data_IF_048792156181
#
_entry.id   IF_048792156181
#
_cell.length_a   1.000
_cell.length_b   1.000
_cell.length_c   1.000
_cell.angle_alpha   90.00
_cell.angle_beta   90.00
_cell.angle_gamma   90.00
#
_symmetry.space_group_name_H-M   'P 1'
#
loop_
_entity.id
_entity.type
_entity.pdbx_description
1 polymer ?
#
# COMPACT_ATOMS: atom_id res chain seq x y z
N UNK A 1 -61.25 44.58 -80.02
CA UNK A 1 -61.99 44.55 -80.59
C UNK A 1 -63.45 45.17 -80.44
N UNK A 2 -63.98 46.06 -81.60
CA UNK A 2 -65.42 46.38 -81.31
C UNK A 2 -66.48 45.73 -82.27
N UNK A 3 -67.80 45.65 -82.31
CA UNK A 3 -68.76 45.13 -83.84
C UNK A 3 -68.79 46.03 -84.77
N UNK A 4 -69.55 45.57 -85.84
CA UNK A 4 -70.04 46.52 -86.77
C UNK A 4 -71.37 47.13 -85.99
N UNK A 5 -71.24 48.04 -86.43
CA UNK A 5 -72.00 49.56 -86.22
C UNK A 5 -72.50 50.22 -87.02
N UNK A 6 -72.51 50.38 -88.49
CA UNK A 6 -73.19 51.07 -89.20
C UNK A 6 -74.58 50.71 -89.40
N UNK A 7 -75.53 52.06 -90.11
CA UNK A 7 -76.82 52.33 -89.74
C UNK A 7 -77.61 51.03 -90.08
N UNK A 8 -76.92 50.22 -91.14
CA UNK A 8 -77.58 48.65 -91.81
C UNK A 8 -76.91 47.49 -91.15
N UNK A 9 -76.28 48.01 -90.05
CA UNK A 9 -76.08 46.32 -89.00
C UNK A 9 -77.20 45.91 -88.28
N UNK A 10 -77.17 44.51 -88.23
CA UNK A 10 -78.31 44.13 -88.12
C UNK A 10 -78.41 43.91 -86.41
N UNK A 11 -79.13 45.00 -85.90
CA UNK A 11 -79.36 45.32 -84.73
C UNK A 11 -79.76 43.94 -83.73
N UNK A 12 -78.75 44.14 -82.32
CA UNK A 12 -78.99 42.91 -81.75
C UNK A 12 -78.45 41.50 -82.10
N UNK A 13 -78.35 41.12 -83.43
CA UNK A 13 -78.15 39.88 -84.01
C UNK A 13 -77.45 39.25 -82.61
N UNK A 14 -77.05 38.83 -81.80
CA UNK A 14 -76.28 38.15 -80.96
C UNK A 14 -76.67 39.21 -79.15
N UNK A 15 -78.02 39.06 -79.35
CA UNK A 15 -78.28 39.38 -77.80
C UNK A 15 -78.62 41.43 -77.84
N UNK A 16 -78.92 41.66 -76.83
CA UNK A 16 -78.65 43.34 -76.33
C UNK A 16 -77.85 44.01 -76.70
N UNK A 17 -77.14 45.29 -77.22
CA UNK A 17 -76.23 45.97 -77.74
C UNK A 17 -75.27 45.22 -78.70
N UNK A 18 -75.33 44.01 -79.33
CA UNK A 18 -74.25 42.83 -79.56
C UNK A 18 -74.81 42.48 -81.49
N UNK A 19 -74.65 43.89 -82.11
CA UNK A 19 -74.88 43.80 -83.55
C UNK A 19 -73.84 43.28 -84.61
N UNK A 20 -74.27 42.72 -85.60
CA UNK A 20 -73.55 41.83 -86.14
C UNK A 20 -74.02 42.01 -88.03
N UNK A 21 -73.33 41.41 -88.76
CA UNK A 21 -73.36 41.77 -90.25
C UNK A 21 -74.92 40.43 -90.69
N UNK A 22 -75.56 41.55 -91.52
CA UNK A 22 -76.23 40.86 -92.23
C UNK A 22 -76.62 40.69 -93.93
N UNK A 23 -76.31 39.77 -94.95
CA UNK A 23 -76.92 39.66 -95.97
C UNK A 23 -77.98 40.76 -96.42
N UNK A 24 -78.25 41.47 -96.19
CA UNK A 24 -79.72 41.74 -96.35
C UNK A 24 -80.66 40.71 -96.80
N UNK A 25 -82.12 41.48 -97.21
CA UNK A 25 -83.00 41.07 -97.91
C UNK A 25 -84.11 41.18 -98.72
N UNK A 26 -84.02 41.20 -100.11
CA UNK A 26 -84.18 42.52 -100.83
C UNK A 26 -85.85 42.17 -100.68
N UNK A 27 -86.48 41.16 -100.65
CA UNK A 27 -87.85 40.48 -100.63
C UNK A 27 -88.24 41.63 -99.43
N UNK A 28 -87.88 42.17 -98.19
CA UNK A 28 -88.46 43.33 -97.01
C UNK A 28 -88.15 44.02 -96.81
N UNK A 29 -86.96 44.63 -97.53
CA UNK A 29 -86.49 46.05 -97.73
C UNK A 29 -84.96 45.97 -97.11
N UNK A 30 -84.92 45.02 -96.20
CA UNK A 30 -84.01 45.42 -95.56
C UNK A 30 -82.44 44.75 -96.41
N UNK A 31 -81.59 46.47 -95.81
CA UNK A 31 -80.33 46.21 -96.89
C UNK A 31 -79.14 45.32 -96.32
N UNK A 32 -78.50 44.92 -96.69
CA UNK A 32 -77.22 44.56 -96.25
C UNK A 32 -75.99 45.43 -95.59
N UNK A 33 -75.81 44.54 -94.75
CA UNK A 33 -74.25 45.39 -93.51
C UNK A 33 -73.60 46.42 -94.43
N UNK A 34 -73.49 47.29 -94.43
CA UNK A 34 -72.43 48.48 -95.06
C UNK A 34 -70.98 48.15 -94.39
N UNK A 35 -69.83 47.78 -95.03
CA UNK A 35 -68.75 47.84 -94.38
C UNK A 35 -67.99 49.08 -94.35
N UNK A 36 -67.33 49.67 -92.88
CA UNK A 36 -66.70 50.45 -92.42
C UNK A 36 -65.16 50.38 -92.68
N UNK A 37 -64.60 51.36 -92.73
CA UNK A 37 -63.31 51.67 -92.27
C UNK A 37 -63.07 51.26 -90.88
N UNK A 38 -63.70 51.74 -89.73
CA UNK A 38 -63.34 51.70 -88.44
C UNK A 38 -63.38 50.10 -87.79
N UNK A 39 -64.25 49.29 -88.60
CA UNK A 39 -64.36 48.20 -88.21
C UNK A 39 -62.99 47.09 -88.62
N UNK A 40 -62.94 47.30 -90.16
CA UNK A 40 -61.87 46.93 -90.77
C UNK A 40 -60.48 47.25 -90.38
N UNK A 41 -60.02 48.26 -90.02
CA UNK A 41 -58.85 49.10 -89.44
C UNK A 41 -58.83 48.51 -88.04
N UNK A 42 -60.00 48.47 -87.45
CA UNK A 42 -59.81 47.71 -86.05
C UNK A 42 -58.89 46.42 -86.09
N UNK A 43 -59.82 45.39 -87.26
CA UNK A 43 -59.04 44.35 -86.93
C UNK A 43 -57.83 44.09 -87.70
N UNK A 44 -57.77 44.96 -88.75
CA UNK A 44 -56.00 45.12 -89.25
C UNK A 44 -55.21 45.11 -87.91
N UNK A 45 -55.31 46.56 -87.45
CA UNK A 45 -54.36 46.83 -85.96
C UNK A 45 -54.46 46.02 -84.46
N UNK A 46 -55.11 45.32 -84.18
CA UNK A 46 -55.25 44.14 -83.48
C UNK A 46 -54.50 42.95 -83.88
N UNK A 47 -54.45 42.05 -85.32
CA UNK A 47 -53.54 41.69 -85.93
C UNK A 47 -52.05 42.33 -86.24
N UNK A 48 -52.16 43.68 -86.85
CA UNK A 48 -51.03 43.84 -86.94
C UNK A 48 -49.73 44.14 -85.23
N UNK A 49 -50.74 44.20 -84.25
CA UNK A 49 -50.74 44.54 -82.75
C UNK A 49 -49.93 43.68 -82.13
N UNK A 50 -50.24 42.30 -82.68
CA UNK A 50 -49.68 40.53 -82.41
C UNK A 50 -48.15 40.95 -82.93
N UNK A 51 -47.89 40.93 -84.44
CA UNK A 51 -47.08 40.64 -85.19
C UNK A 51 -46.06 42.16 -84.62
N UNK A 52 -46.10 42.89 -83.85
CA UNK A 52 -45.46 44.22 -83.57
C UNK A 52 -45.08 43.76 -82.33
N UNK A 53 -45.82 43.22 -81.27
CA UNK A 53 -45.44 43.08 -80.01
C UNK A 53 -44.55 41.43 -79.67
N UNK A 54 -44.66 41.06 -81.27
CA UNK A 54 -43.15 39.93 -81.32
C UNK A 54 -41.57 40.62 -81.53
N UNK A 55 -41.87 41.92 -81.89
CA UNK A 55 -40.85 42.44 -82.31
C UNK A 55 -40.91 42.32 -83.46
N UNK A 56 -41.11 41.86 -84.19
CA UNK A 56 -41.00 41.80 -85.79
C UNK A 56 -42.02 43.30 -86.69
N UNK A 57 -41.32 43.50 -87.64
CA UNK A 57 -41.80 44.34 -88.45
C UNK A 57 -42.96 44.01 -89.73
N UNK A 58 -44.33 45.15 -90.21
CA UNK A 58 -45.14 45.13 -90.73
C UNK A 58 -44.87 44.72 -92.10
N UNK A 59 -44.76 43.51 -93.11
CA UNK A 59 -44.27 43.51 -94.10
C UNK A 59 -45.49 43.27 -94.95
N UNK A 60 -45.77 44.08 -96.17
CA UNK A 60 -47.19 44.13 -96.98
C UNK A 60 -46.89 42.76 -97.60
N UNK A 61 -45.84 41.58 -97.94
CA UNK A 61 -45.53 41.18 -99.04
C UNK A 61 -45.71 39.57 -98.02
N UNK A 62 -45.49 39.61 -96.62
CA UNK A 62 -45.70 38.81 -96.03
C UNK A 62 -46.78 38.26 -95.39
N UNK A 63 -47.16 36.98 -95.79
CA UNK A 63 -48.81 36.38 -95.48
C UNK A 63 -48.59 35.56 -94.54
N UNK A 64 -47.49 35.00 -93.73
CA UNK A 64 -47.19 34.24 -92.35
C UNK A 64 -46.83 34.88 -91.18
N UNK A 65 -46.86 36.25 -90.98
CA UNK A 65 -46.53 37.37 -90.12
C UNK A 65 -47.17 36.86 -88.58
N UNK A 66 -48.40 36.56 -88.74
CA UNK A 66 -49.12 36.45 -88.07
C UNK A 66 -48.85 35.14 -87.20
N UNK A 67 -48.93 34.18 -87.85
CA UNK A 67 -48.55 32.73 -87.26
C UNK A 67 -46.91 32.47 -86.76
N UNK A 68 -45.72 33.65 -87.40
CA UNK A 68 -44.56 33.62 -86.90
C UNK A 68 -44.58 34.80 -85.56
N UNK A 69 -45.53 35.40 -85.47
CA UNK A 69 -45.20 36.42 -84.13
C UNK A 69 -45.54 35.31 -82.81
N UNK A 70 -46.68 34.57 -83.26
CA UNK A 70 -47.26 33.32 -82.47
C UNK A 70 -46.48 32.48 -82.16
N UNK A 71 -45.62 31.55 -82.51
CA UNK A 71 -44.19 31.32 -82.51
C UNK A 71 -43.54 31.87 -81.76
N UNK A 72 -42.95 32.83 -81.94
CA UNK A 72 -42.41 33.52 -81.04
C UNK A 72 -42.58 33.64 -79.28
N UNK A 73 -44.33 34.55 -79.67
CA UNK A 73 -44.31 34.74 -78.36
C UNK A 73 -44.68 33.41 -77.27
N UNK A 74 -45.26 32.69 -77.96
CA UNK A 74 -45.39 31.44 -77.43
C UNK A 74 -44.48 30.70 -77.19
N UNK A 75 -42.82 30.79 -77.51
CA UNK A 75 -41.47 30.02 -76.71
C UNK A 75 -41.19 31.08 -75.91
N UNK A 76 -41.49 32.29 -76.35
CA UNK A 76 -40.56 33.14 -75.05
C UNK A 76 -41.49 33.49 -73.39
N UNK A 77 -40.70 32.65 -72.38
CA UNK A 77 -41.55 33.01 -71.44
C UNK A 77 -41.06 34.20 -70.90
N UNK A 78 -41.98 34.69 -70.04
CA UNK A 78 -41.27 35.49 -69.29
C UNK A 78 -40.00 35.80 -67.78
N UNK A 79 -40.41 34.66 -67.47
CA UNK A 79 -39.29 34.10 -66.28
C UNK A 79 -38.62 32.41 -66.13
N UNK A 80 -38.30 32.01 -67.54
CA UNK A 80 -38.50 30.70 -67.62
C UNK A 80 -37.16 29.56 -66.93
N UNK A 81 -36.28 30.25 -65.84
CA UNK A 81 -36.12 29.64 -64.59
C UNK A 81 -36.99 29.94 -63.63
N UNK A 82 -37.86 30.49 -63.38
CA UNK A 82 -38.98 30.45 -62.30
C UNK A 82 -40.33 29.66 -62.48
N UNK A 83 -40.54 29.51 -63.88
CA UNK A 83 -41.92 28.68 -64.23
C UNK A 83 -41.31 27.54 -64.42
N UNK A 84 -40.25 26.84 -64.08
CA UNK A 84 -39.34 25.49 -64.62
C UNK A 84 -40.15 24.73 -62.86
N UNK A 85 -40.48 25.04 -61.79
CA UNK A 85 -41.12 24.93 -60.91
C UNK A 85 -42.95 23.84 -60.75
N UNK A 86 -43.37 25.07 -61.88
CA UNK A 86 -44.64 24.41 -61.67
C UNK A 86 -45.33 23.47 -62.98
N UNK A 87 -43.88 23.45 -64.33
CA UNK A 87 -43.85 22.85 -65.56
C UNK A 87 -43.75 21.20 -64.75
N UNK A 88 -43.99 21.25 -63.28
CA UNK A 88 -44.20 19.61 -62.90
C UNK A 88 -42.75 18.41 -62.82
N UNK A 89 -42.08 18.38 -64.20
CA UNK A 89 -40.98 17.19 -64.15
C UNK A 89 -39.69 18.26 -63.99
N UNK A 90 -39.38 18.36 -62.76
CA UNK A 90 -38.20 18.62 -62.66
C UNK A 90 -36.74 17.90 -62.62
N UNK A 91 -37.16 16.99 -63.78
CA UNK A 91 -35.89 15.34 -63.72
C UNK A 91 -35.46 16.16 -64.75
N UNK A 92 -36.17 16.76 -66.20
CA UNK A 92 -35.70 16.34 -67.29
C UNK A 92 -34.84 18.11 -67.53
N UNK A 93 -35.29 19.07 -66.54
CA UNK A 93 -34.64 20.29 -66.17
C UNK A 93 -33.41 20.35 -65.46
N UNK A 94 -33.12 19.63 -64.86
CA UNK A 94 -32.05 18.75 -64.03
C UNK A 94 -30.54 18.01 -65.09
N UNK A 95 -31.48 17.54 -65.91
CA UNK A 95 -30.59 16.91 -66.55
C UNK A 95 -30.02 17.64 -67.93
N UNK A 96 -30.75 18.50 -68.47
CA UNK A 96 -30.61 19.31 -69.13
C UNK A 96 -29.64 20.76 -68.64
N UNK A 97 -29.52 20.83 -67.23
CA UNK A 97 -28.81 21.64 -66.49
C UNK A 97 -27.03 20.69 -66.03
N UNK A 98 -27.41 19.47 -66.60
CA UNK A 98 -25.86 18.29 -66.18
C UNK A 98 -25.60 18.48 -64.65
N UNK A 99 -27.22 19.03 -64.21
CA UNK A 99 -26.74 18.85 -62.08
C UNK A 99 -27.54 17.84 -61.07
N UNK A 100 -27.72 16.35 -62.13
CA UNK A 100 -27.82 15.24 -61.77
C UNK A 100 -26.95 14.51 -60.82
N UNK A 101 -25.77 14.86 -61.93
CA UNK A 101 -24.57 13.93 -60.65
C UNK A 101 -24.25 15.09 -59.79
N UNK A 102 -24.08 15.99 -59.69
CA UNK A 102 -23.45 17.19 -58.43
C UNK A 102 -24.58 16.52 -57.31
N UNK A 103 -25.93 16.47 -57.54
CA UNK A 103 -27.30 16.53 -56.82
C UNK A 103 -26.90 14.91 -56.18
N UNK A 104 -26.50 13.93 -56.56
CA UNK A 104 -25.99 12.59 -56.12
C UNK A 104 -24.62 12.72 -55.09
N UNK A 105 -23.84 13.32 -55.70
CA UNK A 105 -22.69 13.81 -54.73
C UNK A 105 -22.88 14.28 -53.59
N UNK A 106 -23.84 15.48 -54.08
CA UNK A 106 -24.19 16.15 -52.78
C UNK A 106 -24.48 15.67 -51.74
N UNK A 107 -26.07 14.43 -51.71
CA UNK A 107 -26.39 14.24 -51.09
C UNK A 107 -26.16 13.26 -49.93
N UNK A 108 -24.75 12.52 -50.61
CA UNK A 108 -24.14 11.79 -49.14
C UNK A 108 -22.99 12.37 -48.66
N UNK A 109 -22.68 13.68 -48.94
CA UNK A 109 -21.55 14.62 -48.56
C UNK A 109 -21.70 15.16 -47.57
N UNK A 110 -20.28 14.61 -46.36
CA UNK A 110 -20.71 15.23 -44.64
C UNK A 110 -22.17 14.65 -44.44
N UNK A 111 -22.33 13.67 -44.37
CA UNK A 111 -23.95 13.12 -43.71
C UNK A 111 -23.05 12.76 -42.40
N UNK A 112 -23.50 13.38 -41.31
CA UNK A 112 -23.47 13.13 -39.91
C UNK A 112 -23.19 11.71 -39.53
N UNK A 113 -24.30 10.80 -40.44
CA UNK A 113 -24.41 9.17 -40.09
C UNK A 113 -23.66 8.28 -41.24
N UNK A 114 -22.06 9.06 -42.03
CA UNK A 114 -21.24 8.64 -42.18
C UNK A 114 -19.80 9.12 -42.46
N UNK A 115 -19.70 9.77 -41.06
CA UNK A 115 -18.35 10.68 -40.70
C UNK A 115 -17.10 9.74 -40.95
N UNK A 116 -16.15 9.87 -41.74
CA UNK A 116 -15.79 9.21 -42.24
C UNK A 116 -15.96 7.48 -42.71
N UNK A 117 -16.95 7.07 -43.48
CA UNK A 117 -17.41 6.04 -43.92
C UNK A 117 -17.20 5.67 -45.10
N UNK A 118 -17.05 7.07 -46.29
CA UNK A 118 -16.40 7.15 -47.33
C UNK A 118 -15.20 7.46 -47.95
N UNK A 119 -14.37 7.53 -46.41
CA UNK A 119 -12.43 7.45 -46.71
C UNK A 119 -12.33 6.16 -46.52
N UNK A 120 -11.53 6.17 -48.25
CA UNK A 120 -11.33 4.61 -48.47
C UNK A 120 -10.20 4.02 -47.26
N UNK A 121 -9.02 4.89 -47.14
CA UNK A 121 -7.81 4.51 -46.27
C UNK A 121 -7.85 5.58 -44.86
N UNK A 122 -8.77 5.47 -44.01
CA UNK A 122 -8.86 5.79 -42.76
C UNK A 122 -7.74 6.01 -42.15
N UNK A 123 -6.98 4.84 -42.12
CA UNK A 123 -4.98 4.99 -41.64
C UNK A 123 -4.35 6.25 -41.98
N UNK A 124 -4.50 6.29 -43.21
CA UNK A 124 -3.72 7.41 -44.31
C UNK A 124 -4.59 9.11 -44.15
N UNK A 125 -5.46 8.54 -43.67
CA UNK A 125 -6.42 10.11 -43.70
C UNK A 125 -5.74 10.24 -42.10
N UNK A 126 -5.76 9.54 -41.26
CA UNK A 126 -5.52 9.84 -39.92
C UNK A 126 -4.13 10.43 -40.11
N UNK A 127 -3.47 9.47 -40.55
CA UNK A 127 -1.80 10.29 -41.06
C UNK A 127 -1.30 11.63 -41.20
N UNK A 128 -2.50 11.72 -42.51
CA UNK A 128 -2.34 13.23 -43.50
C UNK A 128 -2.89 14.66 -42.33
N UNK A 129 -3.73 14.48 -41.40
CA UNK A 129 -4.40 15.26 -40.71
C UNK A 129 -3.24 15.34 -39.61
N UNK A 130 -2.28 14.76 -39.50
CA UNK A 130 -1.26 14.41 -37.94
C UNK A 130 -1.45 13.48 -36.61
N UNK A 131 -2.61 12.87 -36.52
CA UNK A 131 -2.76 12.06 -35.51
C UNK A 131 -2.70 10.90 -35.10
N UNK A 132 -1.54 10.58 -36.60
CA UNK A 132 -1.05 9.20 -36.04
C UNK A 132 -0.06 8.93 -35.43
N UNK A 133 0.14 9.70 -34.57
CA UNK A 133 1.09 9.88 -33.18
C UNK A 133 0.31 10.29 -31.84
N UNK A 134 -0.46 10.74 -32.13
CA UNK A 134 -1.73 10.95 -31.14
C UNK A 134 -2.41 9.40 -30.71
N UNK A 135 -2.76 8.81 -31.94
CA UNK A 135 -3.44 7.59 -31.97
C UNK A 135 -2.44 6.47 -31.46
N UNK A 136 -1.04 6.70 -31.65
CA UNK A 136 -0.03 5.86 -30.93
C UNK A 136 -0.19 5.14 -29.49
N UNK A 137 -0.38 4.31 -29.27
CA UNK A 137 -0.52 3.72 -27.80
C UNK A 137 0.64 3.86 -27.10
N UNK A 138 2.13 3.66 -27.95
CA UNK A 138 2.88 3.62 -27.12
C UNK A 138 3.43 5.42 -26.75
N UNK A 139 2.51 6.33 -27.45
CA UNK A 139 2.90 7.63 -27.47
C UNK A 139 2.02 8.70 -26.57
N UNK A 140 0.57 8.18 -26.16
CA UNK A 140 -0.38 8.70 -25.69
C UNK A 140 -0.32 8.16 -24.21
N UNK A 141 -1.31 9.36 -23.27
CA UNK A 141 -1.52 9.09 -21.85
C UNK A 141 -3.10 8.55 -22.23
N UNK A 142 -3.34 7.58 -21.73
CA UNK A 142 -4.69 6.71 -21.89
C UNK A 142 -5.35 7.29 -20.89
N UNK A 143 -6.26 7.85 -20.13
CA UNK A 143 -6.98 8.30 -19.38
C UNK A 143 -9.12 7.28 -19.70
N UNK A 144 -8.94 6.34 -20.02
CA UNK A 144 -9.81 5.83 -20.21
C UNK A 144 -10.73 5.96 -21.34
N UNK A 145 -12.08 5.06 -21.68
CA UNK A 145 -13.49 5.69 -22.45
C UNK A 145 -14.48 5.69 -21.59
N UNK A 146 -15.46 7.31 -21.73
CA UNK A 146 -16.70 7.87 -20.91
C UNK A 146 -17.40 6.60 -21.20
N UNK A 147 -17.95 6.64 -19.83
CA UNK A 147 -18.76 5.14 -19.49
C UNK A 147 -18.71 4.11 -19.98
N UNK A 148 -19.00 2.86 -18.88
CA UNK A 148 -19.65 2.88 -17.91
C UNK A 148 -18.97 1.62 -16.71
N UNK A 149 -18.04 2.12 -15.95
CA UNK A 149 -17.51 1.46 -15.11
C UNK A 149 -15.94 1.84 -14.77
N UNK A 150 -15.53 1.92 -13.35
CA UNK A 150 -14.53 2.87 -13.18
C UNK A 150 -13.15 2.73 -13.80
N UNK A 151 -13.01 1.54 -14.20
CA UNK A 151 -11.66 0.69 -14.90
C UNK A 151 -11.79 -0.08 -15.38
N UNK A 152 -12.19 -0.54 -16.90
CA UNK A 152 -12.90 -1.95 -17.44
C UNK A 152 -11.70 -2.34 -18.49
N UNK A 153 -11.58 -3.24 -18.22
CA UNK A 153 -10.45 -3.97 -19.30
C UNK A 153 -9.54 -5.30 -18.67
N UNK A 154 -8.06 -4.23 -19.27
CA UNK A 154 -7.21 -5.00 -18.34
C UNK A 154 -5.97 -4.13 -17.96
N UNK A 155 -5.70 -3.80 -16.14
CA UNK A 155 -4.53 -3.22 -15.77
C UNK A 155 -4.32 -1.71 -16.71
N UNK A 156 -5.38 -0.94 -16.32
CA UNK A 156 -5.17 0.66 -16.63
C UNK A 156 -4.51 1.55 -15.16
N UNK A 157 -3.48 1.75 -15.48
CA UNK A 157 -2.24 2.23 -14.95
C UNK A 157 -2.03 3.66 -15.72
N UNK A 158 -1.74 4.94 -15.17
CA UNK A 158 -0.86 6.20 -15.57
C UNK A 158 0.19 5.53 -15.68
N UNK A 159 1.21 5.38 -16.36
CA UNK A 159 2.46 4.77 -15.97
C UNK A 159 3.04 6.44 -16.34
N UNK A 160 3.41 7.35 -15.48
CA UNK A 160 4.66 8.58 -15.28
C UNK A 160 5.77 8.23 -15.01
N UNK A 161 6.60 8.87 -16.14
CA UNK A 161 7.82 8.32 -15.96
C UNK A 161 8.49 8.68 -17.46
N UNK A 162 10.36 8.57 -18.00
CA UNK A 162 10.24 8.61 -19.20
C UNK A 162 11.00 6.93 -19.28
N UNK A 163 12.13 6.58 -20.24
CA UNK A 163 12.05 5.41 -20.88
C UNK A 163 12.23 4.81 -19.70
N UNK A 164 12.78 4.68 -18.39
CA UNK A 164 13.58 3.94 -17.27
C UNK A 164 13.08 3.92 -16.27
N UNK A 165 12.53 5.46 -15.62
CA UNK A 165 12.23 5.88 -14.20
C UNK A 165 10.91 5.68 -14.33
N UNK A 166 10.25 6.01 -13.39
CA UNK A 166 8.94 6.56 -13.21
C UNK A 166 7.86 5.20 -12.09
N UNK A 167 6.49 5.87 -12.08
CA UNK A 167 5.41 5.23 -11.57
C UNK A 167 4.55 4.15 -12.62
N UNK A 168 4.84 2.49 -12.46
CA UNK A 168 4.03 1.93 -13.45
C UNK A 168 3.05 0.79 -12.79
N UNK A 169 2.13 1.16 -13.38
CA UNK A 169 0.99 -0.05 -12.42
C UNK A 169 1.72 -1.50 -13.32
N UNK A 170 2.26 -2.51 -12.88
CA UNK A 170 2.28 -3.84 -13.09
C UNK A 170 1.31 -4.56 -13.11
N UNK A 171 0.36 -5.01 -12.56
CA UNK A 171 -0.90 -5.58 -12.03
C UNK A 171 -2.28 -5.12 -11.54
N UNK A 172 -3.30 -5.71 -11.55
CA UNK A 172 -4.18 -4.82 -10.68
C UNK A 172 -3.78 -4.96 -8.84
N UNK A 173 -4.37 -3.93 -8.40
CA UNK A 173 -4.53 -3.34 -7.60
C UNK A 173 -2.61 -3.04 -7.53
N UNK A 174 -1.66 -3.16 -8.16
CA UNK A 174 -0.36 -2.90 -7.79
C UNK A 174 0.41 -1.24 -8.47
N UNK A 175 1.07 -0.48 -7.94
CA UNK A 175 1.41 0.54 -8.79
C UNK A 175 2.97 0.11 -7.97
N UNK A 176 4.34 0.43 -9.07
CA UNK A 176 5.52 -0.15 -9.20
C UNK A 176 6.17 1.23 -8.94
N UNK A 177 6.99 1.67 -8.58
CA UNK A 177 8.61 2.77 -8.31
C UNK A 177 9.87 2.30 -9.45
N UNK A 178 9.77 2.60 -10.62
CA UNK A 178 11.48 2.27 -11.41
C UNK A 178 11.88 3.56 -11.44
N UNK A 179 13.29 3.43 -10.98
CA UNK A 179 14.48 4.07 -11.47
C UNK A 179 15.81 3.52 -12.24
N UNK A 180 16.13 4.41 -13.22
CA UNK A 180 17.17 3.55 -14.09
C UNK A 180 17.24 2.73 -14.80
N UNK A 181 16.17 1.45 -14.80
CA UNK A 181 15.86 0.21 -15.35
C UNK A 181 15.65 -0.58 -14.26
N UNK A 182 15.56 0.14 -12.59
CA UNK A 182 15.42 -0.72 -11.78
C UNK A 182 14.34 -0.31 -10.66
N UNK A 183 13.52 -1.54 -10.13
CA UNK A 183 12.27 -0.65 -9.41
C UNK A 183 12.98 -1.22 -8.30
N UNK A 184 12.77 0.14 -7.20
CA UNK A 184 12.74 0.74 -5.97
C UNK A 184 11.72 0.35 -4.93
N UNK A 185 10.62 0.39 -5.38
CA UNK A 185 9.08 0.48 -4.54
C UNK A 185 8.01 -0.28 -5.51
N UNK A 186 7.33 -0.56 -4.64
CA UNK A 186 5.69 -0.63 -5.29
C UNK A 186 4.42 -0.41 -4.17
N UNK A 187 3.10 -0.34 -4.55
CA UNK A 187 2.43 0.06 -3.31
C UNK A 187 1.25 -1.47 -3.92
N UNK A 188 1.00 -2.00 -3.23
CA UNK A 188 -0.43 -3.68 -3.37
C UNK A 188 -1.05 -3.25 -2.19
N UNK A 189 -2.43 -4.26 -2.21
CA UNK A 189 -3.49 -4.44 -1.29
C UNK A 189 -2.70 -4.57 0.50
N UNK A 190 -1.24 -4.61 0.63
CA UNK A 190 -0.73 -4.45 1.86
C UNK A 190 -0.11 -3.66 2.45
N UNK A 191 0.29 -2.20 1.20
CA UNK A 191 0.65 -1.39 1.54
C UNK A 191 1.93 -0.85 1.06
N UNK A 192 2.59 0.05 1.21
CA UNK A 192 3.60 0.58 0.46
C UNK A 192 4.96 -0.46 0.66
N UNK A 193 5.48 -0.70 -0.47
CA UNK A 193 6.88 -1.57 -0.68
C UNK A 193 8.37 -1.20 -0.91
N UNK A 194 9.33 -0.93 0.09
CA UNK A 194 10.56 -0.46 -0.08
C UNK A 194 11.59 -1.57 -0.52
N UNK A 195 12.02 -1.34 -1.64
CA UNK A 195 13.25 -2.26 -2.39
C UNK A 195 14.75 -1.45 -1.56
N UNK A 196 14.59 -0.72 -1.57
CA UNK A 196 15.87 0.11 -1.31
C UNK A 196 15.68 0.85 0.05
N UNK A 197 16.72 1.73 0.07
CA UNK A 197 16.75 2.17 1.52
C UNK A 197 15.70 3.72 1.49
N UNK A 198 15.08 4.37 2.15
CA UNK A 198 14.71 5.56 2.44
C UNK A 198 15.30 6.34 3.24
N UNK A 199 16.19 7.65 2.04
CA UNK A 199 17.01 8.16 2.29
C UNK A 199 15.91 9.65 3.20
N UNK A 200 16.78 10.36 4.09
CA UNK A 200 16.66 11.86 4.51
C UNK A 200 17.75 12.58 5.14
N UNK A 201 18.38 12.83 3.77
CA UNK A 201 19.82 13.70 3.90
C UNK A 201 20.90 12.56 4.07
N UNK A 202 21.50 13.00 5.31
CA UNK A 202 22.61 12.08 5.74
C UNK A 202 22.11 10.74 6.83
N UNK A 203 20.58 10.94 7.04
CA UNK A 203 20.14 9.77 7.78
C UNK A 203 19.19 8.81 6.70
N UNK A 204 19.27 7.65 7.04
CA UNK A 204 18.47 6.87 6.13
C UNK A 204 17.83 5.51 6.92
N UNK A 205 17.03 5.01 6.43
CA UNK A 205 16.48 3.77 6.57
C UNK A 205 16.46 2.36 6.01
N UNK A 206 17.41 1.83 6.10
CA UNK A 206 17.98 0.40 5.22
C UNK A 206 16.38 -0.73 5.29
N UNK A 207 16.66 -1.22 3.99
CA UNK A 207 15.50 -2.34 3.82
C UNK A 207 15.65 -3.57 5.12
N UNK A 208 16.90 -3.45 5.95
CA UNK A 208 16.42 -3.93 7.28
C UNK A 208 15.47 -3.76 8.56
N UNK A 209 15.37 -2.55 7.95
CA UNK A 209 14.86 -1.61 9.15
C UNK A 209 15.41 -0.95 10.02
N UNK A 210 16.92 -1.52 9.85
CA UNK A 210 17.70 -0.64 10.42
C UNK A 210 17.72 1.24 10.12
N UNK A 211 18.36 1.91 11.21
CA UNK A 211 18.47 3.81 10.90
C UNK A 211 19.64 4.15 11.09
N UNK A 212 20.29 4.55 10.17
CA UNK A 212 21.23 5.46 10.03
C UNK A 212 20.89 6.62 10.71
N UNK A 213 21.89 7.54 11.33
CA UNK A 213 21.80 8.91 12.10
C UNK A 213 22.46 9.63 12.77
N UNK A 214 22.79 11.05 12.44
CA UNK A 214 23.55 11.76 13.63
C UNK A 214 23.08 11.81 14.88
N UNK A 215 21.41 11.67 15.20
CA UNK A 215 20.87 11.23 16.32
C UNK A 215 21.60 10.02 17.17
N UNK A 216 21.85 8.70 16.70
CA UNK A 216 22.90 7.65 16.71
C UNK A 216 24.51 7.64 16.48
N UNK A 217 24.83 9.11 16.73
CA UNK A 217 26.75 9.58 17.09
C UNK A 217 27.22 9.22 15.61
N UNK A 218 25.81 9.88 14.52
CA UNK A 218 26.83 8.71 12.68
C UNK A 218 26.76 7.54 12.61
N UNK A 219 26.21 7.04 13.79
CA UNK A 219 26.10 5.27 13.50
C UNK A 219 24.32 4.78 13.34
N UNK A 220 24.58 2.95 13.02
CA UNK A 220 23.25 2.09 13.28
C UNK A 220 22.72 2.71 14.61
N UNK A 221 21.52 2.40 14.60
CA UNK A 221 20.68 2.70 16.02
C UNK A 221 21.09 1.40 16.27
N UNK A 222 21.23 0.24 15.97
CA UNK A 222 21.10 -1.31 16.21
C UNK A 222 22.58 -1.17 17.00
N UNK A 223 23.98 -0.69 16.67
CA UNK A 223 24.99 -0.41 17.26
C UNK A 223 25.04 0.48 18.14
N UNK A 224 24.41 1.69 18.23
CA UNK A 224 23.94 2.77 19.16
C UNK A 224 23.47 1.93 20.30
N UNK A 225 22.31 1.21 20.38
CA UNK A 225 21.11 0.59 21.43
C UNK A 225 22.40 -0.52 21.90
N UNK A 226 22.85 -1.07 21.30
CA UNK A 226 23.82 -2.54 21.70
C UNK A 226 25.30 -1.52 22.51
N UNK A 227 25.89 -0.53 22.17
CA UNK A 227 26.74 0.23 22.93
C UNK A 227 25.92 0.94 24.34
N UNK A 228 24.94 1.71 24.18
CA UNK A 228 24.34 2.51 25.09
C UNK A 228 23.85 1.39 26.45
N UNK A 229 23.56 0.15 26.08
CA UNK A 229 23.36 -1.09 27.07
C UNK A 229 24.39 -1.53 27.63
N UNK A 230 25.98 -1.65 26.79
CA UNK A 230 26.52 -2.15 27.31
C UNK A 230 27.92 -0.97 27.55
N UNK A 231 27.46 0.24 27.83
CA UNK A 231 28.46 1.02 28.55
C UNK A 231 27.37 2.10 29.39
N UNK A 232 26.50 1.77 29.88
CA UNK A 232 25.50 2.47 30.69
C UNK A 232 25.25 2.04 32.00
N UNK A 233 25.59 0.56 32.70
CA UNK A 233 25.55 0.71 34.22
C UNK A 233 24.39 -0.73 34.31
N UNK A 234 24.86 -1.88 33.40
CA UNK A 234 24.45 -3.17 34.07
C UNK A 234 25.92 -3.60 34.69
N UNK A 235 26.97 -3.49 33.61
CA UNK A 235 27.88 -4.25 34.20
C UNK A 235 28.46 -3.65 35.35
N UNK A 236 28.68 -2.19 35.37
CA UNK A 236 29.24 -0.96 36.65
C UNK A 236 28.52 -1.18 37.69
N UNK A 237 27.54 -1.15 37.51
CA UNK A 237 26.03 -0.66 38.69
C UNK A 237 25.90 -2.12 39.20
N UNK A 238 26.01 -3.62 38.39
CA UNK A 238 25.72 -4.71 39.34
C UNK A 238 26.97 -5.14 39.89
N UNK A 239 28.48 -4.76 39.13
CA UNK A 239 29.48 -5.19 40.06
C UNK A 239 29.92 -4.34 41.15
N UNK A 240 29.10 -2.96 41.52
CA UNK A 240 29.00 -2.20 42.57
C UNK A 240 28.23 -3.00 43.14
N UNK A 241 26.83 -2.92 43.24
CA UNK A 241 26.40 -3.93 44.48
C UNK A 241 26.69 -5.64 44.68
N UNK A 242 26.57 -5.84 43.85
CA UNK A 242 27.80 -7.26 44.14
C UNK A 242 28.82 -6.75 45.36
N UNK A 243 29.76 -5.87 44.72
CA UNK A 243 30.88 -5.63 45.68
C UNK A 243 30.62 -5.18 47.23
N UNK A 244 29.33 -4.38 47.15
CA UNK A 244 28.97 -3.90 48.19
C UNK A 244 27.96 -5.03 49.32
N UNK A 245 27.56 -6.25 48.54
CA UNK A 245 27.07 -7.47 49.31
C UNK A 245 27.74 -8.29 49.28
N UNK A 246 28.72 -8.10 49.00
CA UNK A 246 30.62 -8.53 49.61
C UNK A 246 31.05 -8.64 50.84
N UNK A 247 31.54 -7.07 50.68
CA UNK A 247 32.16 -6.38 52.00
C UNK A 247 30.28 -6.22 53.56
N UNK A 248 29.25 -6.45 52.91
CA UNK A 248 28.40 -6.60 53.93
C UNK A 248 28.40 -8.21 54.83
N UNK A 249 28.82 -8.94 53.67
CA UNK A 249 28.96 -10.45 54.42
C UNK A 249 30.11 -10.50 54.97
N UNK A 250 31.22 -10.00 54.76
CA UNK A 250 32.33 -10.28 55.08
C UNK A 250 32.58 -9.26 56.48
N UNK A 251 31.97 -8.31 56.71
CA UNK A 251 31.51 -7.35 58.07
C UNK A 251 30.64 -8.32 58.93
N UNK A 252 29.71 -9.40 58.61
CA UNK A 252 28.96 -10.11 59.44
C UNK A 252 29.42 -11.76 59.69
N UNK A 253 30.18 -12.18 59.09
CA UNK A 253 30.78 -13.47 59.35
C UNK A 253 32.37 -13.94 58.51
N UNK A 254 32.68 -12.89 59.80
CA UNK A 254 34.21 -13.13 59.10
C UNK A 254 35.03 -14.39 59.29
N UNK A 255 36.06 -14.52 58.90
CA UNK A 255 36.79 -15.83 58.91
C UNK A 255 36.81 -16.23 60.08
N UNK A 256 37.30 -15.17 60.96
CA UNK A 256 37.76 -15.10 62.64
C UNK A 256 36.63 -14.81 63.35
N UNK A 257 35.26 -15.15 63.20
CA UNK A 257 34.07 -15.15 63.86
C UNK A 257 33.74 -16.60 63.83
N UNK A 258 33.91 -17.07 62.48
CA UNK A 258 33.58 -18.64 62.38
C UNK A 258 34.53 -19.30 62.89
N UNK A 259 35.81 -19.14 62.65
CA UNK A 259 36.72 -20.19 63.38
C UNK A 259 36.41 -19.82 65.26
N UNK A 260 36.34 -18.92 65.45
CA UNK A 260 36.80 -18.85 67.16
C UNK A 260 35.12 -19.28 67.44
N UNK A 261 33.86 -19.10 67.07
CA UNK A 261 32.81 -19.64 67.28
C UNK A 261 32.16 -20.71 66.56
N UNK A 262 32.46 -21.74 66.09
CA UNK A 262 32.12 -22.87 65.35
C UNK A 262 32.71 -24.17 65.04
N UNK A 263 34.47 -23.74 65.12
CA UNK A 263 35.30 -24.48 64.71
C UNK A 263 36.53 -24.31 65.47
N UNK A 264 36.20 -24.36 67.32
CA UNK A 264 37.46 -24.48 68.42
C UNK A 264 38.01 -25.59 68.03
N UNK A 265 38.50 -25.44 68.41
CA UNK A 265 40.02 -27.09 68.40
C UNK A 265 39.66 -27.28 69.20
N UNK A 266 40.09 -28.82 70.11
CA UNK A 266 40.39 -29.68 71.26
C UNK A 266 41.57 -28.83 71.38
N UNK A 267 42.17 -28.93 72.73
CA UNK A 267 43.85 -28.97 72.57
C UNK A 267 43.85 -30.47 73.66
N UNK A 268 45.58 -30.55 73.52
CA UNK A 268 45.81 -31.56 74.20
C UNK A 268 47.14 -32.47 74.58
N UNK A 269 47.20 -32.57 75.68
CA UNK A 269 48.81 -33.24 75.94
C UNK A 269 49.23 -35.05 75.60
N UNK A 270 49.42 -35.49 74.23
CA UNK A 270 49.48 -36.94 73.93
C UNK A 270 50.28 -37.66 74.33
N UNK A 271 50.81 -37.30 75.70
CA UNK A 271 51.98 -38.70 76.46
C UNK A 271 51.24 -38.99 77.63
N UNK A 272 52.47 -40.12 77.43
CA UNK A 272 52.14 -41.51 79.05
C UNK A 272 51.28 -41.20 79.63
N UNK A 273 51.93 -39.39 80.10
CA UNK A 273 51.43 -39.10 81.49
C UNK A 273 49.97 -37.51 80.79
N UNK A 274 49.04 -38.31 80.34
CA UNK A 274 48.52 -37.10 79.08
C UNK A 274 47.07 -36.97 79.32
N UNK A 275 47.10 -35.97 78.83
CA UNK A 275 45.30 -35.36 78.70
C UNK A 275 45.12 -34.89 77.07
N UNK A 276 43.49 -34.62 77.14
CA UNK A 276 42.54 -34.26 76.21
C UNK A 276 41.72 -33.21 76.53
N UNK A 277 41.23 -31.95 76.40
CA UNK A 277 40.59 -30.56 76.58
C UNK A 277 39.44 -30.47 76.06
N UNK A 278 38.58 -30.24 75.37
CA UNK A 278 37.45 -30.32 74.70
C UNK A 278 36.90 -29.12 75.12
N UNK A 279 38.05 -27.96 74.04
CA UNK A 279 37.50 -26.12 74.64
C UNK A 279 35.73 -25.85 74.11
N UNK A 280 34.99 -27.04 73.53
CA UNK A 280 33.63 -26.02 73.23
C UNK A 280 33.16 -26.06 74.66
N UNK A 281 33.43 -27.59 75.37
CA UNK A 281 32.40 -28.31 76.59
C UNK A 281 33.19 -28.12 77.80
N UNK A 282 34.37 -27.57 78.07
CA UNK A 282 35.64 -27.76 79.05
C UNK A 282 35.73 -29.03 79.60
N UNK A 283 35.60 -29.96 79.08
CA UNK A 283 35.42 -31.58 79.52
C UNK A 283 36.91 -32.06 79.15
N UNK A 284 37.36 -32.75 80.23
CA UNK A 284 38.61 -33.05 80.48
C UNK A 284 38.77 -34.51 80.37
N UNK A 285 39.86 -35.40 79.81
CA UNK A 285 40.34 -36.53 79.77
C UNK A 285 41.71 -36.80 80.44
N UNK A 286 42.33 -37.29 81.36
CA UNK A 286 43.62 -37.40 81.72
C UNK A 286 43.93 -38.98 82.19
N UNK A 287 45.10 -38.98 81.36
CA UNK A 287 45.42 -40.75 81.79
C UNK A 287 47.23 -40.86 82.33
N UNK A 288 47.13 -41.72 82.88
CA UNK A 288 48.65 -42.51 83.10
C UNK A 288 49.27 -43.83 83.32
N UNK A 289 50.10 -44.19 83.76
CA UNK A 289 50.47 -45.13 84.09
C UNK A 289 51.49 -45.16 85.42
N UNK A 290 51.16 -45.87 86.68
CA UNK A 290 52.00 -45.83 87.85
C UNK A 290 52.63 -46.78 88.05
N UNK A 291 54.09 -47.05 88.36
CA UNK A 291 55.01 -48.14 88.49
C UNK A 291 54.79 -48.50 89.87
N UNK A 292 54.52 -47.90 91.01
CA UNK A 292 53.79 -47.99 92.14
C UNK A 292 52.55 -47.04 92.56
N UNK A 293 51.22 -47.87 92.73
CA UNK A 293 50.56 -47.29 93.50
C UNK A 293 50.26 -47.12 95.28
N UNK A 294 49.45 -47.37 95.48
CA UNK A 294 48.85 -47.58 97.35
C UNK A 294 49.46 -45.88 97.51
N UNK A 295 48.46 -44.92 96.71
CA UNK A 295 49.62 -43.53 97.74
C UNK A 295 48.44 -42.26 96.61
N UNK A 296 48.65 -40.94 96.79
CA UNK A 296 48.06 -39.86 96.48
C UNK A 296 49.20 -39.49 95.36
N UNK A 297 48.59 -39.62 93.99
CA UNK A 297 49.20 -38.84 92.88
C UNK A 297 48.60 -37.31 92.22
N UNK A 298 49.42 -36.58 91.63
CA UNK A 298 48.83 -35.34 90.72
C UNK A 298 48.79 -35.59 89.54
N UNK A 299 47.17 -35.22 88.87
CA UNK A 299 47.05 -34.90 87.69
C UNK A 299 48.13 -34.34 86.60
N UNK A 300 47.99 -34.66 85.74
CA UNK A 300 49.36 -34.00 84.57
C UNK A 300 48.70 -32.22 84.88
N UNK A 301 47.30 -32.18 84.58
CA UNK A 301 46.39 -30.69 85.02
C UNK A 301 45.75 -30.82 86.19
N UNK A 302 45.30 -29.92 86.78
CA UNK A 302 43.87 -29.83 87.42
C UNK A 302 42.96 -29.69 87.13
N UNK A 303 41.91 -30.03 87.01
CA UNK A 303 40.39 -29.92 86.85
C UNK A 303 39.84 -28.75 87.18
N UNK A 304 39.64 -27.80 86.64
CA UNK A 304 39.15 -27.05 86.89
C UNK A 304 38.08 -26.56 88.13
N UNK A 305 36.89 -27.60 88.06
CA UNK A 305 36.05 -27.22 88.45
C UNK A 305 35.68 -28.51 89.08
N UNK A 306 36.00 -29.95 88.62
CA UNK A 306 36.44 -31.14 89.35
C UNK A 306 36.52 -32.17 88.53
N UNK A 307 37.34 -33.40 89.67
CA UNK A 307 37.15 -34.53 88.97
C UNK A 307 36.05 -36.15 88.97
N UNK A 308 35.56 -35.80 88.29
CA UNK A 308 33.77 -36.83 88.46
C UNK A 308 34.07 -38.39 88.99
N UNK A 309 35.12 -38.95 88.05
CA UNK A 309 35.76 -40.06 87.86
C UNK A 309 37.41 -40.89 87.73
N UNK A 310 37.54 -41.54 88.98
CA UNK A 310 39.11 -41.51 88.66
C UNK A 310 38.80 -43.49 87.96
N UNK A 311 39.14 -43.93 86.99
CA UNK A 311 39.26 -45.59 86.88
C UNK A 311 40.53 -45.98 87.12
N UNK A 312 40.95 -47.13 87.67
CA UNK A 312 42.35 -47.63 87.89
C UNK A 312 42.24 -49.05 87.65
N UNK A 313 42.98 -49.33 86.96
CA UNK A 313 43.33 -50.67 86.36
C UNK A 313 44.69 -50.91 86.68
N UNK A 314 44.86 -52.69 87.29
CA UNK A 314 46.38 -53.17 87.09
C UNK A 314 47.02 -52.84 85.47
N UNK A 315 48.07 -52.98 85.06
CA UNK A 315 49.21 -53.06 84.00
C UNK A 315 49.77 -54.15 84.08
N UNK A 316 50.74 -54.37 84.63
CA UNK A 316 51.64 -55.84 84.25
C UNK A 316 52.34 -56.43 85.19
N UNK A 317 51.62 -56.68 86.51
CA UNK A 317 52.41 -57.19 87.56
C UNK A 317 51.29 -57.38 88.41
N UNK A 318 50.76 -58.23 89.45
CA UNK A 318 50.69 -58.56 90.93
C UNK A 318 50.85 -59.12 91.69
N UNK A 319 50.36 -59.35 92.86
CA UNK A 319 50.83 -60.54 94.04
C UNK A 319 50.30 -61.91 93.48
N UNK A 320 50.90 -62.55 94.75
CA UNK A 320 50.33 -64.08 94.44
C UNK A 320 48.84 -64.51 94.69
N UNK A 321 48.45 -63.09 94.93
CA UNK A 321 46.80 -63.75 94.91
C UNK A 321 46.02 -62.41 93.88
N UNK A 322 44.97 -62.29 93.35
CA UNK A 322 44.11 -61.53 92.86
C UNK A 322 44.37 -60.36 93.67
N UNK A 323 44.81 -59.16 93.23
CA UNK A 323 45.36 -57.94 93.19
C UNK A 323 43.41 -56.90 92.84
N UNK A 324 42.93 -56.24 92.78
CA UNK A 324 42.26 -55.16 92.45
C UNK A 324 42.70 -53.98 92.41
N UNK A 325 42.80 -53.32 91.80
CA UNK A 325 42.76 -51.82 91.63
C UNK A 325 41.86 -50.95 91.88
N UNK A 326 41.96 -50.09 92.64
CA UNK A 326 41.41 -49.26 92.41
C UNK A 326 41.56 -47.43 92.99
N UNK A 327 40.63 -46.69 92.79
CA UNK A 327 41.33 -45.36 93.03
C UNK A 327 40.10 -44.49 93.11
N UNK A 328 40.07 -43.19 93.68
CA UNK A 328 39.03 -42.14 93.44
C UNK A 328 39.73 -40.86 93.59
N UNK A 329 39.14 -39.50 92.98
CA UNK A 329 39.47 -38.47 93.41
C UNK A 329 39.80 -37.81 94.67
N UNK A 330 40.86 -37.21 94.75
CA UNK A 330 40.79 -36.45 96.19
C UNK A 330 41.03 -34.52 96.60
N UNK A 331 41.41 -34.49 94.87
CA UNK A 331 41.03 -33.08 94.55
C UNK A 331 40.77 -32.73 93.44
N UNK A 332 41.06 -31.75 92.57
CA UNK A 332 40.62 -31.11 91.72
C UNK A 332 42.50 -31.03 90.84
N UNK A 333 43.21 -31.40 91.50
CA UNK A 333 44.41 -32.29 91.07
C UNK A 333 45.27 -33.20 91.62
N UNK A 334 44.51 -33.65 92.57
CA UNK A 334 45.01 -35.40 92.73
C UNK A 334 43.95 -36.00 93.01
N UNK A 335 44.61 -37.39 92.74
CA UNK A 335 43.65 -38.56 92.93
C UNK A 335 44.81 -39.87 93.81
N UNK A 336 43.92 -40.35 93.84
CA UNK A 336 44.32 -42.02 95.11
C UNK A 336 44.45 -43.01 94.08
N UNK A 337 45.24 -43.59 94.24
CA UNK A 337 45.26 -45.38 93.72
C UNK A 337 46.13 -46.36 94.13
N UNK A 338 45.49 -47.27 94.30
CA UNK A 338 46.04 -48.71 94.66
C UNK A 338 45.28 -49.57 94.34
N UNK A 339 46.44 -50.98 94.81
CA UNK A 339 45.50 -52.36 94.53
C UNK A 339 44.92 -52.59 95.93
N UNK A 340 44.39 -53.92 95.49
CA UNK A 340 43.91 -54.33 97.19
C UNK A 340 43.89 -56.04 97.27
N UNK A 341 44.46 -56.69 97.95
CA UNK A 341 44.32 -58.26 98.08
C UNK A 341 43.05 -58.68 98.25
N UNK A 342 42.68 -59.82 97.19
CA UNK A 342 41.51 -60.56 97.45
C UNK A 342 41.58 -61.57 98.69
N UNK A 343 42.61 -61.85 99.26
CA UNK A 343 43.13 -63.09 100.33
C UNK A 343 43.55 -62.53 101.59
N UNK A 344 43.68 -61.48 101.60
CA UNK A 344 44.10 -60.67 102.98
C UNK A 344 42.98 -59.36 103.24
N UNK A 345 42.49 -59.58 104.50
CA UNK A 345 41.72 -58.23 104.93
C UNK A 345 42.01 -56.99 105.36
N UNK A 346 41.79 -56.25 104.54
CA UNK A 346 42.40 -54.76 104.68
C UNK A 346 44.14 -54.61 104.32
N UNK A 347 44.50 -55.54 103.74
CA UNK A 347 45.90 -55.38 102.88
C UNK A 347 45.43 -54.37 101.34
N UNK A 348 46.21 -53.33 101.72
CA UNK A 348 46.54 -52.24 100.39
C UNK A 348 48.00 -52.36 99.70
N UNK A 349 47.80 -52.99 98.76
CA UNK A 349 48.92 -53.49 97.85
C UNK A 349 49.85 -52.14 96.99
N UNK A 350 51.05 -51.77 96.98
CA UNK A 350 51.66 -51.16 95.78
C UNK A 350 51.80 -51.48 94.25
N UNK A 351 50.76 -52.55 93.75
CA UNK A 351 51.30 -52.89 92.06
C UNK A 351 50.73 -52.29 91.26
N UNK A 352 51.95 -52.09 90.10
CA UNK A 352 51.63 -50.72 88.83
C UNK A 352 50.07 -51.28 88.56
N UNK A 353 50.08 -49.68 88.06
CA UNK A 353 48.57 -49.45 87.93
C UNK A 353 48.53 -48.48 86.50
N UNK A 354 47.30 -48.67 85.86
CA UNK A 354 47.08 -47.40 84.38
C UNK A 354 45.89 -46.99 85.42
N UNK A 355 45.60 -45.58 84.71
CA UNK A 355 44.44 -44.57 85.59
C UNK A 355 44.23 -43.90 84.42
N UNK A 356 42.57 -43.89 84.19
CA UNK A 356 42.17 -42.71 83.27
C UNK A 356 41.24 -41.79 84.28
N UNK A 357 41.06 -40.42 84.30
CA UNK A 357 40.01 -39.32 84.87
C UNK A 357 39.41 -38.38 83.86
N UNK A 358 38.17 -38.48 84.35
CA UNK A 358 37.19 -37.54 83.90
C UNK A 358 37.02 -36.26 84.71
N UNK A 359 36.78 -35.24 84.34
CA UNK A 359 36.51 -33.90 84.52
C UNK A 359 36.29 -32.81 83.77
N UNK A 360 35.59 -31.71 84.61
CA UNK A 360 35.95 -30.54 83.62
C UNK A 360 36.59 -29.08 84.62
#
# INVERSE_FOLDING_TARGET
>A
MHRIDTKTAQKDKFGAGKNGFTRGNPQTGTPATDLDDDYFDMLQEELCSVVEASGASLEKGRHDQLLTALRALLLSRKNPFGDIKSDGTVKTALENLGLEETINRAADALQKSQNGADIPDKPRFVQNIGLKETLNPTKRVSIGNIGTGVFDGSTPCINIGDSDSGFIGSADGVLDIYCNAAKVGYIDGNGLHMLTDIHFDNARMTTNGDIFGSVWGNNWLSIWITNQLNTRGTIDWINSELAVRDNNINTRATWDYVNQTFARKNTGSIQDWGWILDDSTGFIMQWGTLGNSNGTYNFPRAFPVGCFAVFVTNTNAQGTQVDNAFGYPVSNSQFFAATKSSGMANLVNNFPVAWLALGR
#
